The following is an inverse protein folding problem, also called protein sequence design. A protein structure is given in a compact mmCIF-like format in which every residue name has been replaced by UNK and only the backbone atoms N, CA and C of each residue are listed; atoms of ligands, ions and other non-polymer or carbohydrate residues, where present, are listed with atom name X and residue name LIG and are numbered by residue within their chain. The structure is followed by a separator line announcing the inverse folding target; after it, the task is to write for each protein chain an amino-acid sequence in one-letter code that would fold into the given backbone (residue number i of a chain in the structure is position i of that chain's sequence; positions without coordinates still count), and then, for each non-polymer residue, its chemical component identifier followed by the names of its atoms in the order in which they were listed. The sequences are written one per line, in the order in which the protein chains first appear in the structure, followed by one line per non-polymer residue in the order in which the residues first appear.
data_IF_635369170109
#
_entry.id   IF_635369170109
#
_cell.length_a   1.000
_cell.length_b   1.000
_cell.length_c   1.000
_cell.angle_alpha   90.00
_cell.angle_beta   90.00
_cell.angle_gamma   90.00
#
_symmetry.space_group_name_H-M   'P 1'
#
loop_
_entity.id
_entity.type
_entity.pdbx_description
1 polymer ?
#
# COMPACT_ATOMS: atom_id res chain seq x y z
N UNK A 1 -0.43 7.71 -4.02
CA UNK A 1 -0.05 9.17 -4.37
C UNK A 1 0.25 10.19 -3.21
N UNK A 2 1.21 11.21 -3.80
CA UNK A 2 1.65 11.83 -3.24
C UNK A 2 2.99 12.10 -3.07
N UNK A 3 4.07 12.72 -2.76
CA UNK A 3 5.48 12.77 -2.62
C UNK A 3 5.88 11.92 -2.50
N UNK A 4 7.38 11.04 -3.05
CA UNK A 4 8.18 10.26 -1.84
C UNK A 4 9.00 11.20 -1.42
N UNK A 5 8.28 11.02 0.43
CA UNK A 5 9.17 11.70 1.24
C UNK A 5 8.49 10.59 2.67
N UNK A 6 9.34 9.94 3.32
CA UNK A 6 9.71 9.87 4.70
C UNK A 6 9.41 10.38 5.29
N UNK A 7 8.89 9.78 6.29
CA UNK A 7 8.31 10.74 7.94
C UNK A 7 8.57 9.83 8.88
N UNK A 8 9.46 10.45 10.17
CA UNK A 8 10.01 9.32 11.54
C UNK A 8 9.32 10.55 12.18
N UNK A 9 8.28 10.25 12.75
CA UNK A 9 8.56 10.67 14.40
C UNK A 9 9.19 10.22 15.91
N UNK A 10 9.55 11.12 16.27
CA UNK A 10 10.59 10.69 17.55
C UNK A 10 9.73 11.41 18.98
N UNK A 11 9.83 10.70 19.89
CA UNK A 11 10.06 11.22 21.16
C UNK A 11 11.43 12.40 21.26
N UNK A 12 11.23 13.54 22.23
CA UNK A 12 12.26 14.35 22.92
C UNK A 12 13.60 12.64 23.81
N UNK A 13 12.78 12.24 24.48
CA UNK A 13 13.69 11.26 24.95
C UNK A 13 14.61 10.30 24.53
N UNK A 14 13.56 9.78 23.14
CA UNK A 14 14.43 9.22 22.52
C UNK A 14 15.64 10.02 21.56
N UNK A 15 15.04 11.22 21.30
CA UNK A 15 15.67 11.79 20.76
C UNK A 15 17.28 12.34 21.02
N UNK A 16 17.25 12.71 22.98
CA UNK A 16 18.85 13.32 23.60
C UNK A 16 19.58 11.83 23.87
N UNK A 17 18.92 10.58 23.83
CA UNK A 17 19.71 9.09 23.26
C UNK A 17 20.13 8.84 22.38
N UNK A 18 20.17 9.52 21.50
CA UNK A 18 20.73 9.20 20.07
C UNK A 18 21.58 10.04 19.16
N UNK A 19 22.68 9.21 19.29
CA UNK A 19 23.56 9.92 18.25
C UNK A 19 23.03 11.17 17.31
N UNK A 20 23.96 12.07 16.99
CA UNK A 20 23.86 12.73 15.84
C UNK A 20 23.96 12.16 14.44
N UNK A 21 23.15 11.84 13.65
CA UNK A 21 22.93 11.73 12.28
C UNK A 21 23.71 12.34 11.65
N UNK A 22 23.28 14.02 11.62
CA UNK A 22 23.56 14.72 10.82
C UNK A 22 25.40 15.39 10.61
N UNK A 23 25.55 16.31 10.23
CA UNK A 23 26.60 16.80 10.44
C UNK A 23 27.20 17.26 11.27
N UNK A 24 28.08 16.60 11.47
CA UNK A 24 28.95 17.63 12.99
C UNK A 24 28.62 18.80 13.33
N UNK A 25 28.89 20.10 12.27
CA UNK A 25 28.66 21.02 12.85
C UNK A 25 26.96 21.43 13.16
N UNK A 26 26.34 20.61 12.97
CA UNK A 26 24.47 20.63 13.45
C UNK A 26 24.83 20.04 14.52
N UNK A 27 25.56 19.25 15.06
CA UNK A 27 24.97 18.24 16.52
C UNK A 27 24.69 18.64 17.55
N UNK A 28 24.96 20.38 17.62
CA UNK A 28 23.91 20.57 18.71
C UNK A 28 22.54 21.37 18.35
N UNK A 29 21.94 21.22 17.08
CA UNK A 29 20.61 21.29 16.58
C UNK A 29 20.02 19.79 16.75
N UNK A 30 19.32 20.29 17.59
CA UNK A 30 17.94 18.93 18.52
C UNK A 30 17.08 18.24 16.68
N UNK A 31 17.12 19.52 15.75
CA UNK A 31 16.02 19.31 14.68
C UNK A 31 16.54 18.51 13.34
N UNK A 32 18.33 18.56 13.32
CA UNK A 32 19.37 18.22 12.41
C UNK A 32 19.81 16.89 12.81
N UNK A 33 19.76 16.48 14.74
CA UNK A 33 20.36 15.76 14.65
C UNK A 33 20.14 14.04 13.80
N UNK A 34 18.98 14.02 12.88
CA UNK A 34 18.52 12.77 12.85
C UNK A 34 18.33 12.98 11.12
N UNK A 35 18.50 14.13 10.72
CA UNK A 35 18.89 14.35 9.17
C UNK A 35 20.07 14.54 8.47
N UNK A 36 20.33 13.44 7.71
CA UNK A 36 21.40 13.52 7.56
C UNK A 36 22.12 14.03 6.07
N UNK A 37 21.10 14.80 5.99
CA UNK A 37 21.38 15.94 4.65
C UNK A 37 20.48 17.12 3.90
N UNK A 38 20.48 18.04 3.84
CA UNK A 38 19.07 18.26 3.21
C UNK A 38 17.91 18.17 3.25
N UNK A 39 16.71 18.63 3.76
CA UNK A 39 15.46 18.04 3.24
C UNK A 39 15.34 18.54 1.81
N UNK A 40 14.19 17.70 0.87
CA UNK A 40 13.73 18.25 -0.37
C UNK A 40 12.43 19.27 0.25
N UNK A 41 12.95 20.22 0.25
CA UNK A 41 11.67 21.21 0.80
C UNK A 41 10.70 21.22 -0.43
N UNK A 42 10.21 21.33 -1.26
CA UNK A 42 9.29 20.40 -1.97
C UNK A 42 8.49 19.57 -1.82
N UNK A 43 8.65 18.72 -0.99
CA UNK A 43 8.31 17.12 -0.77
C UNK A 43 7.84 17.43 0.64
N UNK A 44 8.50 18.11 1.83
CA UNK A 44 8.11 18.16 2.72
C UNK A 44 6.90 19.58 2.67
N UNK A 45 6.92 20.51 1.86
CA UNK A 45 5.69 21.56 1.91
C UNK A 45 4.71 20.60 1.21
N UNK A 46 4.73 19.74 0.61
CA UNK A 46 3.93 18.84 -0.48
C UNK A 46 2.71 18.34 0.76
N UNK A 47 3.29 17.71 1.91
CA UNK A 47 2.62 17.22 2.99
C UNK A 47 1.70 17.82 3.45
N UNK A 48 1.97 19.02 3.49
CA UNK A 48 0.28 19.92 3.64
C UNK A 48 -0.94 19.65 2.37
N UNK A 49 -0.34 19.58 1.39
CA UNK A 49 -1.44 19.15 0.29
C UNK A 49 -2.44 17.96 0.93
N UNK A 50 -1.07 17.16 1.08
CA UNK A 50 -2.04 15.35 2.04
C UNK A 50 -2.99 15.62 2.69
N UNK A 51 -2.98 16.63 3.82
CA UNK A 51 -3.85 17.01 4.92
C UNK A 51 -5.21 17.83 4.21
N UNK A 52 -4.75 18.65 3.11
CA UNK A 52 -6.30 19.14 2.32
C UNK A 52 -6.78 17.84 1.64
N UNK A 53 -6.26 17.35 0.86
CA UNK A 53 -6.42 16.09 0.46
C UNK A 53 -7.95 15.15 1.20
N UNK A 54 -7.54 14.88 2.72
CA UNK A 54 -8.31 14.67 3.64
C UNK A 54 -9.44 15.27 4.06
N UNK A 55 -8.96 16.51 4.52
CA UNK A 55 -10.18 17.40 4.48
C UNK A 55 -11.24 17.34 3.56
N UNK A 56 -11.01 17.72 2.59
CA UNK A 56 -11.98 18.02 1.23
C UNK A 56 -12.45 16.32 1.17
N UNK A 57 -11.93 15.45 1.22
CA UNK A 57 -12.56 13.71 1.32
C UNK A 57 -13.98 14.21 2.32
N UNK A 58 -13.48 14.74 3.95
CA UNK A 58 -13.97 14.40 4.89
C UNK A 58 -15.15 15.48 4.54
N UNK A 59 -15.36 16.38 4.29
CA UNK A 59 -16.35 17.58 3.64
C UNK A 59 -17.04 17.03 3.04
N UNK A 60 -16.94 15.91 1.65
CA UNK A 60 -17.64 15.51 1.03
C UNK A 60 -18.26 14.42 1.32
N UNK A 61 -18.11 13.71 2.13
CA UNK A 61 -18.61 13.01 2.67
C UNK A 61 -19.38 12.82 3.94
N UNK A 62 -18.86 13.67 4.87
CA UNK A 62 -19.44 14.07 6.36
C UNK A 62 -20.17 15.51 6.45
N UNK A 63 -19.78 16.73 5.05
CA UNK A 63 -20.22 17.92 5.46
C UNK A 63 -19.41 18.33 6.09
N UNK A 64 -19.57 19.89 6.41
CA UNK A 64 -18.96 20.79 6.82
C UNK A 64 -18.96 20.96 8.45
N UNK A 65 -18.99 19.88 9.28
CA UNK A 65 -18.56 19.66 11.00
C UNK A 65 -17.04 20.30 11.46
N UNK A 66 -17.27 21.51 11.36
CA UNK A 66 -16.22 22.79 11.61
C UNK A 66 -15.41 22.29 13.27
N UNK A 67 -16.18 21.28 13.84
CA UNK A 67 -15.78 21.55 15.56
C UNK A 67 -15.06 19.98 15.51
N UNK A 68 -15.09 19.28 14.49
CA UNK A 68 -14.55 17.79 14.53
C UNK A 68 -12.92 18.19 13.93
N UNK A 69 -11.62 17.45 15.41
CA UNK A 69 -10.33 17.52 15.27
C UNK A 69 -9.61 17.21 14.22
N UNK A 70 -8.89 17.56 13.77
CA UNK A 70 -8.29 17.45 12.29
C UNK A 70 -7.95 15.63 12.45
N UNK A 71 -7.23 15.04 13.80
CA UNK A 71 -7.34 13.79 13.52
C UNK A 71 -8.57 12.73 13.67
N UNK A 72 -9.47 13.02 14.20
CA UNK A 72 -10.77 12.03 14.13
C UNK A 72 -11.16 12.39 12.71
N UNK A 73 -11.40 13.75 11.70
CA UNK A 73 -11.73 13.65 10.38
C UNK A 73 -10.68 12.72 9.24
N UNK A 74 -9.44 12.55 9.90
CA UNK A 74 -8.60 11.89 9.26
C UNK A 74 -9.05 10.21 9.50
N UNK A 75 -9.20 10.16 10.84
CA UNK A 75 -9.70 8.59 10.97
C UNK A 75 -11.25 7.95 10.78
N UNK A 76 -11.83 9.32 10.02
CA UNK A 76 -13.30 8.61 9.60
C UNK A 76 -13.05 9.00 8.05
N UNK A 77 -11.77 9.22 7.48
CA UNK A 77 -11.66 9.26 6.41
C UNK A 77 -11.02 8.27 6.02
N UNK A 78 -10.37 7.12 6.47
CA UNK A 78 -9.24 6.15 6.44
C UNK A 78 -10.42 4.51 6.74
N UNK A 79 -11.55 5.36 7.41
CA UNK A 79 -12.36 4.22 7.94
C UNK A 79 -13.11 3.94 6.24
N UNK A 80 -13.47 5.19 5.29
CA UNK A 80 -14.41 4.89 4.27
C UNK A 80 -13.43 4.69 3.81
N UNK A 81 -12.26 4.94 3.19
CA UNK A 81 -11.17 4.11 2.54
C UNK A 81 -11.37 2.78 2.39
N UNK A 82 -11.05 2.45 3.72
CA UNK A 82 -10.69 0.73 4.32
C UNK A 82 -12.50 0.12 3.88
N UNK A 83 -13.24 0.74 4.06
CA UNK A 83 -14.53 -0.03 3.82
C UNK A 83 -14.75 -0.10 2.14
N UNK A 84 -14.31 0.82 1.36
CA UNK A 84 -14.30 0.75 0.00
C UNK A 84 -13.56 -0.79 -0.93
N UNK A 85 -12.63 0.03 -0.35
CA UNK A 85 -11.05 -1.17 -0.74
C UNK A 85 -11.27 -2.33 -0.13
N UNK A 86 -12.29 -2.72 1.01
CA UNK A 86 -12.69 -4.21 1.32
C UNK A 86 -13.58 -4.76 0.57
N UNK A 87 -14.64 -3.57 0.04
CA UNK A 87 -15.46 -4.18 -1.16
C UNK A 87 -15.17 -4.48 -1.94
N UNK A 88 -14.00 -3.74 -3.10
CA UNK A 88 -13.09 -3.95 -4.06
C UNK A 88 -12.35 -5.20 -3.91
N UNK A 89 -11.24 -5.13 -2.94
CA UNK A 89 -10.38 -6.51 -2.29
C UNK A 89 -11.40 -7.96 -2.41
N UNK A 90 -12.48 -7.67 -1.81
CA UNK A 90 -13.06 -9.46 -1.14
C UNK A 90 -13.52 -10.37 -2.96
N UNK A 91 -14.04 -9.91 -3.62
CA UNK A 91 -13.77 -10.77 -4.50
C UNK A 91 -12.84 -11.13 -5.28
N UNK A 92 -11.39 -10.48 -5.19
CA UNK A 92 -10.20 -11.19 -5.94
C UNK A 92 -10.00 -12.09 -4.38
N UNK A 93 -9.58 -11.85 -3.23
CA UNK A 93 -9.28 -12.28 -2.27
C UNK A 93 -10.09 -13.78 -2.49
N UNK A 94 -11.35 -14.12 -2.40
CA UNK A 94 -12.56 -15.12 -2.30
C UNK A 94 -11.97 -15.98 -3.95
N UNK A 95 -12.03 -15.15 -4.78
CA UNK A 95 -11.54 -16.12 -5.66
C UNK A 95 -10.20 -16.60 -6.01
N UNK A 96 -9.46 -15.91 -4.81
CA UNK A 96 -7.98 -16.94 -5.40
C UNK A 96 -8.63 -17.98 -4.46
N UNK A 97 -8.41 -17.89 -3.06
CA UNK A 97 -8.40 -18.38 -1.89
C UNK A 97 -9.35 -19.67 -2.22
N UNK A 98 -10.57 -19.49 -3.28
CA UNK A 98 -11.34 -21.07 -3.55
C UNK A 98 -10.63 -21.59 -4.40
N UNK A 99 -9.55 -21.17 -5.88
CA UNK A 99 -8.92 -22.37 -6.18
C UNK A 99 -7.70 -23.13 -5.64
N UNK A 100 -7.55 -24.11 -6.16
CA UNK A 100 -6.49 -24.66 -6.13
C UNK A 100 -5.02 -24.82 -6.67
N UNK A 101 -5.18 -23.76 -7.84
CA UNK A 101 -4.06 -24.20 -8.83
C UNK A 101 -3.21 -22.42 -7.90
N UNK A 102 -4.11 -21.81 -7.38
CA UNK A 102 -3.89 -20.22 -6.99
C UNK A 102 -3.10 -20.41 -4.76
N UNK A 103 -2.20 -20.34 -4.56
CA UNK A 103 -1.80 -19.80 -3.14
C UNK A 103 -1.98 -18.13 -3.07
N UNK A 104 -2.59 -17.60 -2.25
CA UNK A 104 -3.06 -16.45 -2.19
C UNK A 104 -1.95 -16.28 -0.75
N UNK A 105 -0.76 -15.38 -0.71
CA UNK A 105 0.18 -14.82 0.14
C UNK A 105 -0.39 -14.33 1.39
N UNK A 106 -0.72 -14.52 2.71
CA UNK A 106 -1.08 -13.67 3.80
C UNK A 106 -2.00 -13.99 4.92
N UNK A 107 -2.50 -13.14 4.86
CA UNK A 107 -4.69 -13.54 5.60
C UNK A 107 -5.23 -14.04 4.76
N UNK A 108 -6.20 -15.07 4.72
CA UNK A 108 -7.36 -15.40 3.53
C UNK A 108 -8.75 -13.97 4.11
N UNK A 109 -8.21 -13.30 4.96
CA UNK A 109 -9.59 -12.59 5.54
C UNK A 109 -9.52 -11.21 4.38
N UNK A 110 -10.41 -10.30 3.95
CA UNK A 110 -10.31 -9.37 2.96
C UNK A 110 -10.90 -7.96 4.21
N UNK A 111 -11.04 -8.64 5.08
CA UNK A 111 -11.21 -7.58 6.21
C UNK A 111 -10.50 -6.46 6.49
N UNK A 112 -10.80 -4.84 6.21
CA UNK A 112 -9.54 -3.68 6.14
C UNK A 112 -8.63 -4.11 7.21
N UNK A 113 -9.35 -3.93 8.32
CA UNK A 113 -8.84 -4.15 9.63
C UNK A 113 -7.80 -5.31 9.95
N UNK A 114 -7.27 -6.40 8.92
CA UNK A 114 -6.08 -7.29 9.36
C UNK A 114 -5.87 -7.21 8.12
N UNK A 115 -5.86 -6.66 6.87
CA UNK A 115 -5.84 -6.52 5.55
C UNK A 115 -5.47 -5.43 4.94
N UNK A 116 -4.49 -4.68 4.25
CA UNK A 116 -4.32 -3.70 3.26
C UNK A 116 -4.48 -4.43 2.00
N UNK A 117 -4.93 -3.38 1.18
CA UNK A 117 -5.80 -3.45 -0.34
C UNK A 117 -4.75 -3.74 -1.17
N UNK A 118 -3.97 -5.11 -0.61
CA UNK A 118 -3.30 -5.54 -1.89
C UNK A 118 -2.71 -6.98 -1.18
N UNK A 119 -2.54 -7.49 -2.88
CA UNK A 119 -2.92 -9.07 -2.91
C UNK A 119 -2.29 -9.50 -3.63
N UNK A 120 -1.01 -10.29 -2.66
CA UNK A 120 -0.28 -11.11 -4.07
C UNK A 120 -0.46 -12.79 -3.21
N UNK A 121 -0.26 -13.45 -4.65
CA UNK A 121 -0.41 -14.70 -4.99
C UNK A 121 0.07 -15.49 -5.49
N UNK A 122 0.36 -16.53 -5.83
CA UNK A 122 1.31 -17.41 -6.74
C UNK A 122 0.64 -18.64 -7.40
N UNK A 123 0.97 -19.03 -8.30
CA UNK A 123 -0.03 -20.00 -9.49
C UNK A 123 1.38 -20.93 -9.70
N UNK A 124 0.40 -22.56 -9.09
CA UNK A 124 1.06 -23.27 -9.49
C UNK A 124 1.39 -23.82 -11.01
N UNK A 125 0.00 -23.59 -11.84
CA UNK A 125 -0.22 -23.62 -13.29
C UNK A 125 0.48 -22.63 -14.09
N UNK A 126 1.08 -21.76 -13.65
CA UNK A 126 1.58 -20.80 -14.47
C UNK A 126 2.46 -19.65 -14.11
N UNK A 127 3.66 -19.50 -14.82
CA UNK A 127 4.74 -18.21 -13.61
C UNK A 127 3.76 -16.98 -13.39
N UNK A 128 4.60 -16.43 -12.79
CA UNK A 128 3.77 -15.25 -12.26
C UNK A 128 3.75 -14.34 -13.76
N UNK A 129 4.97 -14.05 -14.22
CA UNK A 129 5.74 -13.03 -15.89
C UNK A 129 4.19 -13.47 -16.71
N UNK A 130 3.64 -14.93 -16.92
CA UNK A 130 2.93 -14.99 -17.64
C UNK A 130 1.46 -14.23 -17.40
N UNK A 131 1.23 -14.61 -16.31
CA UNK A 131 0.20 -14.14 -15.49
C UNK A 131 -0.05 -12.14 -15.89
N UNK A 132 1.02 -11.71 -15.30
CA UNK A 132 1.19 -10.19 -15.42
C UNK A 132 1.39 -10.07 -16.36
N UNK A 133 1.88 -10.69 -17.80
CA UNK A 133 1.60 -10.14 -19.00
C UNK A 133 0.17 -9.95 -19.74
N UNK A 134 -1.14 -11.17 -19.33
CA UNK A 134 -2.07 -10.74 -19.76
C UNK A 134 -2.86 -9.92 -19.17
N UNK A 135 -2.82 -9.28 -17.61
CA UNK A 135 -3.16 -8.44 -16.77
C UNK A 135 -2.49 -7.20 -17.79
N UNK A 136 -1.35 -6.83 -18.09
CA UNK A 136 -0.93 -5.90 -18.02
C UNK A 136 -0.99 -5.66 -19.80
N UNK A 137 -1.74 -6.82 -20.74
CA UNK A 137 -2.37 -6.49 -21.78
C UNK A 137 -3.59 -6.26 -22.21
N UNK A 138 -4.94 -6.91 -20.61
CA UNK A 138 -6.11 -6.43 -20.48
C UNK A 138 -6.39 -4.73 -20.03
N UNK A 139 -4.76 -4.13 -19.67
CA UNK A 139 -4.75 -2.72 -19.39
C UNK A 139 -5.25 -2.82 -17.39
N UNK A 140 -4.68 -3.90 -16.97
CA UNK A 140 -4.65 -4.15 -15.39
C UNK A 140 -3.57 -4.01 -15.25
N UNK A 141 -3.07 -2.72 -14.47
CA UNK A 141 -1.44 -2.65 -13.63
C UNK A 141 -1.53 -3.78 -12.90
N UNK A 142 -0.52 -4.17 -12.85
CA UNK A 142 -0.22 -4.76 -11.39
C UNK A 142 1.38 -5.31 -11.78
N UNK A 143 2.17 -5.91 -10.27
CA UNK A 143 3.90 -6.19 -10.41
C UNK A 143 3.68 -7.89 -10.48
N UNK A 144 5.07 -8.28 -10.51
CA UNK A 144 5.13 -9.37 -10.31
C UNK A 144 6.59 -9.81 -10.12
N UNK A 145 6.84 -10.88 -9.25
CA UNK A 145 8.61 -11.02 -8.95
C UNK A 145 8.52 -11.38 -7.11
N UNK A 146 9.85 -10.86 -7.06
CA UNK A 146 9.91 -10.86 -5.53
C UNK A 146 9.78 -9.90 -4.74
N UNK A 147 9.61 -8.30 -5.11
CA UNK A 147 9.93 -7.21 -4.76
C UNK A 147 10.37 -6.52 -3.75
N UNK A 148 12.07 -7.21 -3.82
CA UNK A 148 12.89 -7.43 -3.21
C UNK A 148 12.48 -7.93 -1.67
N UNK A 149 11.78 -8.84 -2.17
CA UNK A 149 11.96 -9.74 -0.63
C UNK A 149 12.51 -11.43 -1.22
N UNK A 150 13.51 -11.39 -1.44
CA UNK A 150 14.21 -12.42 -1.72
C UNK A 150 13.66 -13.48 -1.28
N UNK A 151 14.72 -13.64 0.36
CA UNK A 151 14.57 -14.40 1.06
C UNK A 151 13.34 -14.52 2.00
N UNK A 152 12.08 -13.88 1.96
CA UNK A 152 10.60 -13.94 2.24
C UNK A 152 9.96 -15.13 1.48
N UNK A 153 10.31 -15.09 -0.29
CA UNK A 153 9.78 -15.73 -1.09
C UNK A 153 10.29 -17.07 -1.13
N UNK A 154 11.70 -17.06 -0.82
CA UNK A 154 12.56 -18.53 -0.24
C UNK A 154 12.02 -19.19 0.79
N UNK A 155 11.67 -18.39 1.45
CA UNK A 155 10.73 -18.82 3.21
C UNK A 155 9.92 -19.78 3.13
N UNK A 156 8.77 -18.95 2.13
CA UNK A 156 7.73 -19.80 1.69
C UNK A 156 7.48 -20.55 0.96
N UNK A 157 8.45 -21.60 0.68
CA UNK A 157 8.80 -22.25 -0.22
C UNK A 157 8.47 -21.63 -1.38
N UNK A 158 8.40 -20.50 -1.92
CA UNK A 158 8.49 -20.26 -3.53
C UNK A 158 9.74 -19.48 -3.98
N UNK A 159 9.86 -20.19 -5.69
CA UNK A 159 11.03 -19.56 -6.42
C UNK A 159 11.32 -18.09 -6.36
N UNK A 160 12.29 -17.38 -6.04
CA UNK A 160 11.89 -16.03 -6.06
C UNK A 160 12.87 -15.55 -6.95
N UNK A 161 12.77 -16.49 -7.99
CA UNK A 161 13.06 -16.09 -9.72
C UNK A 161 11.76 -16.01 -10.20
N UNK A 162 11.12 -16.35 -10.13
CA UNK A 162 9.57 -16.33 -10.57
C UNK A 162 8.80 -15.52 -9.74
N UNK A 163 8.34 -15.67 -7.97
CA UNK A 163 8.10 -14.91 -7.06
C UNK A 163 6.56 -14.94 -7.28
N UNK A 164 5.63 -13.84 -7.45
CA UNK A 164 4.15 -13.98 -7.02
C UNK A 164 4.16 -12.80 -7.88
N UNK A 165 2.50 -12.60 -8.41
CA UNK A 165 1.82 -11.70 -8.90
C UNK A 165 1.33 -10.39 -7.56
N UNK A 166 1.29 -9.17 -8.03
CA UNK A 166 0.31 -8.29 -6.96
C UNK A 166 -0.33 -7.68 -7.66
N UNK A 167 -1.56 -7.51 -7.08
CA UNK A 167 -2.29 -6.25 -7.09
C UNK A 167 -2.49 -5.33 -6.19
N UNK A 168 -2.83 -4.61 -6.59
CA UNK A 168 -2.91 -3.37 -5.19
C UNK A 168 -3.68 -2.19 -5.88
N UNK A 169 -5.05 -2.16 -4.48
CA UNK A 169 -6.01 -1.08 -4.67
C UNK A 169 -5.65 0.06 -3.79
N UNK A 170 -6.29 1.10 -4.13
CA UNK A 170 -6.86 2.10 -3.49
C UNK A 170 -7.99 2.69 -3.35
N UNK A 171 -8.25 3.49 -2.93
CA UNK A 171 -9.59 4.10 -2.28
C UNK A 171 -10.15 4.80 -3.84
N UNK A 172 -9.09 4.95 -5.03
CA UNK A 172 -9.82 5.46 -5.95
C UNK A 172 -10.08 4.39 -6.97
N UNK A 173 -9.81 3.32 -6.74
CA UNK A 173 -10.23 2.08 -7.99
C UNK A 173 -11.66 1.96 -7.78
N UNK A 174 -12.20 1.34 -8.60
CA UNK A 174 -13.75 0.62 -9.60
C UNK A 174 -14.01 -0.68 -9.14
N UNK A 175 -15.22 -1.58 -9.18
CA UNK A 175 -15.90 -2.52 -9.18
C UNK A 175 -15.68 -3.16 -10.46
N UNK A 176 -15.33 -2.06 -11.30
CA UNK A 176 -15.08 -2.24 -12.90
C UNK A 176 -13.87 -2.86 -13.31
N UNK A 177 -12.65 -2.02 -12.65
CA UNK A 177 -11.26 -2.43 -12.71
C UNK A 177 -11.20 -3.84 -11.98
N UNK A 178 -11.88 -3.99 -10.78
CA UNK A 178 -11.44 -5.39 -10.50
C UNK A 178 -12.31 -6.53 -11.18
N UNK A 179 -13.33 -6.54 -11.67
CA UNK A 179 -13.93 -6.88 -12.67
C UNK A 179 -13.42 -7.16 -13.60
N UNK A 180 -12.50 -6.89 -14.44
CA UNK A 180 -11.65 -6.54 -15.66
C UNK A 180 -10.33 -7.65 -14.91
N UNK A 181 -10.05 -7.51 -14.17
CA UNK A 181 -9.19 -7.95 -13.60
C UNK A 181 -9.46 -10.10 -13.11
N UNK A 182 -10.52 -9.77 -12.63
CA UNK A 182 -10.86 -10.94 -12.53
C UNK A 182 -11.27 -12.19 -14.08
N UNK A 183 -11.51 -11.21 -14.72
CA UNK A 183 -12.40 -11.94 -16.02
C UNK A 183 -10.61 -12.37 -16.93
N UNK A 184 -9.79 -12.12 -16.71
CA UNK A 184 -8.26 -12.17 -16.94
C UNK A 184 -7.64 -13.18 -16.41
N UNK A 185 -7.96 -13.11 -15.09
CA UNK A 185 -7.48 -14.21 -14.09
C UNK A 185 -8.68 -15.81 -14.44
N UNK A 186 -10.24 -15.28 -14.66
CA UNK A 186 -10.62 -16.81 -15.02
C UNK A 186 -10.61 -17.64 -16.22
N UNK A 187 -10.00 -16.55 -17.34
CA UNK A 187 -9.31 -16.80 -19.06
C UNK A 187 -8.09 -17.56 -18.73
N UNK A 188 -7.25 -17.44 -17.70
CA UNK A 188 -6.58 -18.04 -17.20
C UNK A 188 -6.09 -19.57 -16.44
N UNK A 189 -7.27 -19.89 -16.47
CA UNK A 189 -7.63 -20.84 -15.29
C UNK A 189 -8.08 -22.13 -16.31
N UNK A 190 -7.43 -23.26 -15.86
CA UNK A 190 -7.59 -24.26 -16.39
C UNK A 190 -8.13 -25.40 -15.47
#
# INVERSE_FOLDING_TARGET
YGPHVGLMFTSDVVLERISNQGHFFNAQNPTSRLTPAGPDHSAVAACAGMIDYYDDVFKHHFGHAVETPLRDRITMVFELFGQHEQKLMTPLVDYISSREDFRLIGSQSSEHSVRAPTIAFHSYSRSSHEIYSALVEAGVSCGHGNFYAHRLVEAIDLDPEDGVVRLSLVHYNTSEEVSKALSVLEGLAK
#
